data_IF_258221286140
#
_entry.id   IF_258221286140
#
_cell.length_a   1.000
_cell.length_b   1.000
_cell.length_c   1.000
_cell.angle_alpha   90.00
_cell.angle_beta   90.00
_cell.angle_gamma   90.00
#
_symmetry.space_group_name_H-M   'P 1'
#
loop_
_entity.id
_entity.type
_entity.pdbx_description
1 polymer ?
#
# COMPACT_ATOMS: atom_id res chain seq x y z
N UNK A 1 10.00 -18.75 11.45
CA UNK A 1 11.24 -19.39 12.85
C UNK A 1 12.31 -19.32 12.15
N UNK A 2 12.96 -18.46 12.19
CA UNK A 2 14.61 -18.27 11.51
C UNK A 2 14.81 -19.04 12.39
N UNK A 3 15.67 -19.94 12.47
CA UNK A 3 16.05 -20.52 13.69
C UNK A 3 17.83 -19.90 13.59
N UNK A 4 18.06 -18.95 14.22
CA UNK A 4 19.81 -18.21 14.05
C UNK A 4 20.23 -18.99 15.53
N UNK A 5 20.60 -20.61 14.82
CA UNK A 5 21.71 -21.24 15.52
C UNK A 5 23.53 -20.05 15.07
N UNK A 6 23.60 -19.75 16.14
CA UNK A 6 24.85 -19.07 16.98
C UNK A 6 25.73 -19.04 15.29
N UNK A 7 25.34 -18.02 14.50
CA UNK A 7 26.38 -17.98 13.18
C UNK A 7 26.35 -18.22 12.15
N UNK A 8 25.10 -19.15 12.07
CA UNK A 8 24.39 -19.83 10.48
C UNK A 8 23.23 -19.08 10.24
N UNK A 9 23.90 -18.29 8.98
CA UNK A 9 22.36 -17.27 8.13
C UNK A 9 21.98 -18.56 7.38
N UNK A 10 20.87 -18.81 7.50
CA UNK A 10 20.13 -19.50 6.73
C UNK A 10 19.61 -19.14 5.32
N UNK A 11 19.41 -19.45 4.19
CA UNK A 11 19.66 -19.06 2.94
C UNK A 11 18.20 -19.40 2.78
N UNK A 12 17.10 -18.62 2.62
CA UNK A 12 15.68 -18.92 2.34
C UNK A 12 16.07 -19.28 0.75
N UNK A 13 14.25 -19.58 -0.08
CA UNK A 13 14.55 -19.64 -1.27
C UNK A 13 13.65 -18.00 -1.85
N UNK A 14 13.02 -17.45 -0.60
CA UNK A 14 11.89 -16.70 -1.20
C UNK A 14 11.85 -15.76 -0.25
N UNK A 15 11.80 -14.63 -0.41
CA UNK A 15 11.58 -13.63 0.75
C UNK A 15 10.86 -12.57 0.18
N UNK A 16 9.42 -12.84 1.14
CA UNK A 16 8.60 -11.86 0.47
C UNK A 16 8.48 -10.51 1.73
N UNK A 17 8.59 -9.28 1.04
CA UNK A 17 8.93 -7.92 2.12
C UNK A 17 7.27 -7.21 1.47
N UNK A 18 6.64 -7.46 2.59
CA UNK A 18 5.28 -6.60 3.15
C UNK A 18 4.18 -7.61 3.13
N UNK A 19 3.38 -7.17 4.39
CA UNK A 19 2.32 -8.70 4.95
C UNK A 19 0.91 -7.55 4.94
N UNK A 20 0.60 -7.50 3.59
CA UNK A 20 -0.71 -6.90 2.57
C UNK A 20 -1.10 -8.44 2.12
N UNK A 21 -2.50 -7.79 1.29
CA UNK A 21 -3.15 -8.96 0.40
C UNK A 21 -2.25 -9.62 -0.59
N UNK A 22 -1.23 -9.05 -1.08
CA UNK A 22 -0.20 -9.57 -2.14
C UNK A 22 1.22 -9.87 -1.51
N UNK A 23 1.34 -9.84 -0.69
CA UNK A 23 2.77 -10.59 0.37
C UNK A 23 1.86 -11.63 0.64
N UNK A 24 0.72 -12.00 1.34
CA UNK A 24 0.37 -13.21 2.19
C UNK A 24 -0.02 -13.94 0.77
N UNK A 25 -0.50 -13.79 -0.36
CA UNK A 25 -1.03 -14.77 -1.31
C UNK A 25 0.57 -15.04 -1.90
N UNK A 26 1.67 -14.49 -1.93
CA UNK A 26 2.91 -14.66 -2.73
C UNK A 26 3.00 -15.85 -1.26
N UNK A 27 3.25 -15.55 -0.05
CA UNK A 27 3.94 -16.29 0.61
C UNK A 27 3.46 -17.98 1.11
N UNK A 28 1.92 -17.85 0.89
CA UNK A 28 1.05 -19.28 0.70
C UNK A 28 1.54 -19.68 -0.44
N UNK A 29 1.49 -19.32 -1.97
CA UNK A 29 1.35 -20.13 -2.97
C UNK A 29 2.89 -20.35 -3.00
N UNK A 30 4.11 -19.73 -2.56
CA UNK A 30 5.68 -20.01 -2.66
C UNK A 30 5.07 -21.29 -1.59
N UNK A 31 4.78 -21.29 -0.66
CA UNK A 31 5.11 -22.15 0.72
C UNK A 31 4.21 -23.43 -0.26
N UNK A 32 3.20 -23.71 -0.85
CA UNK A 32 2.51 -24.81 -1.29
C UNK A 32 3.19 -25.75 -2.26
N UNK A 33 4.24 -24.28 -3.30
CA UNK A 33 4.55 -24.98 -3.70
C UNK A 33 6.19 -25.30 -3.73
N UNK A 34 6.25 -25.82 -1.89
CA UNK A 34 7.40 -26.85 -1.49
C UNK A 34 8.75 -25.58 -1.31
N UNK A 35 8.56 -24.40 -1.36
CA UNK A 35 9.80 -23.29 -1.51
C UNK A 35 9.83 -22.74 0.54
N UNK A 36 11.17 -22.99 0.57
CA UNK A 36 10.90 -21.97 2.13
C UNK A 36 11.13 -20.75 1.64
N UNK A 37 9.97 -20.07 2.50
CA UNK A 37 9.69 -18.87 2.92
C UNK A 37 9.93 -17.73 4.03
N UNK A 38 10.19 -16.82 3.52
CA UNK A 38 10.58 -15.60 4.70
C UNK A 38 9.67 -14.31 4.73
N UNK A 39 8.24 -14.55 5.23
CA UNK A 39 7.40 -12.88 5.25
C UNK A 39 7.89 -11.53 6.10
N UNK A 40 8.57 -10.97 5.64
CA UNK A 40 8.95 -9.85 6.61
C UNK A 40 7.92 -8.47 6.42
N UNK A 41 7.27 -8.12 7.63
CA UNK A 41 6.87 -7.56 7.61
C UNK A 41 6.21 -6.26 9.26
N UNK A 42 7.34 -5.30 9.28
CA UNK A 42 6.39 -4.35 10.09
C UNK A 42 5.51 -3.38 10.82
N UNK A 43 4.15 -4.21 10.36
CA UNK A 43 2.99 -3.42 10.87
C UNK A 43 1.73 -4.15 10.08
N UNK A 44 0.92 -3.08 10.28
CA UNK A 44 -0.77 -3.21 10.05
C UNK A 44 -0.74 -2.72 8.31
N UNK A 45 -1.25 -3.54 7.35
CA UNK A 45 -1.11 -3.50 6.13
C UNK A 45 -2.63 -2.41 5.76
N UNK A 46 -2.93 -1.36 4.56
CA UNK A 46 -3.80 -0.94 4.02
C UNK A 46 -4.91 -1.22 4.18
N UNK A 47 -5.34 -2.90 4.13
CA UNK A 47 -6.62 -3.64 4.11
C UNK A 47 -7.03 -3.80 5.06
N UNK A 48 -6.21 -3.76 6.69
CA UNK A 48 -6.67 -3.80 7.69
C UNK A 48 -7.10 -2.82 8.61
N UNK A 49 -6.79 -1.15 7.63
CA UNK A 49 -7.33 0.14 8.20
C UNK A 49 -8.87 0.21 7.45
N UNK A 50 -9.42 -0.47 6.59
CA UNK A 50 -10.09 -0.62 6.48
C UNK A 50 -11.27 -0.86 6.94
N UNK A 51 -12.45 0.18 7.50
CA UNK A 51 -14.01 0.22 8.42
C UNK A 51 -14.69 -1.20 7.35
N UNK A 52 -14.60 -0.85 6.19
CA UNK A 52 -15.36 -1.89 5.14
C UNK A 52 -15.05 -2.24 4.05
N UNK A 53 -15.30 -3.41 3.85
CA UNK A 53 -14.58 -3.80 2.08
C UNK A 53 -16.38 -4.84 1.77
N UNK A 54 -16.80 -3.91 0.81
CA UNK A 54 -17.59 -4.49 0.04
C UNK A 54 -17.33 -5.40 -1.67
N UNK A 55 -16.39 -5.02 -1.82
CA UNK A 55 -16.13 -5.40 -3.24
C UNK A 55 -14.66 -6.99 -3.05
N UNK A 56 -15.02 -7.81 -2.04
CA UNK A 56 -14.55 -8.95 -2.07
C UNK A 56 -15.02 -9.96 -1.65
N UNK A 57 -15.42 -10.59 -3.32
CA UNK A 57 -15.90 -11.93 -3.45
C UNK A 57 -16.39 -12.83 -2.43
N UNK A 58 -17.31 -13.43 -1.61
CA UNK A 58 -17.51 -14.35 -0.87
C UNK A 58 -17.28 -13.92 0.72
N UNK A 59 -17.24 -12.33 0.76
CA UNK A 59 -17.91 -11.49 1.62
C UNK A 59 -18.64 -10.31 1.01
N UNK A 60 -19.72 -10.34 2.83
CA UNK A 60 -20.27 -8.81 2.07
C UNK A 60 -19.68 -7.68 3.51
N UNK A 61 -19.56 -6.69 3.39
CA UNK A 61 -19.63 -5.58 3.92
C UNK A 61 -18.29 -6.35 5.47
N UNK A 62 -17.35 -6.72 4.58
CA UNK A 62 -16.74 -7.08 6.32
C UNK A 62 -15.56 -5.79 6.56
N UNK A 63 -15.18 -5.84 7.44
CA UNK A 63 -14.14 -5.35 7.93
C UNK A 63 -12.74 -5.02 7.28
N UNK A 64 -12.08 -4.85 6.84
CA UNK A 64 -10.36 -4.88 6.28
C UNK A 64 -9.80 -5.78 7.67
N UNK A 65 -9.67 -5.39 8.99
CA UNK A 65 -9.09 -6.03 9.52
C UNK A 65 -9.70 -7.55 10.15
N UNK A 66 -10.90 -7.52 9.89
CA UNK A 66 -11.68 -9.23 9.67
C UNK A 66 -10.75 -9.90 8.72
N UNK A 67 -11.15 -9.29 7.91
CA UNK A 67 -10.50 -9.90 6.60
C UNK A 67 -9.16 -10.46 6.18
N UNK A 68 -8.41 -9.20 6.97
CA UNK A 68 -6.49 -9.99 6.90
C UNK A 68 -6.50 -11.10 7.95
N UNK A 69 -6.97 -11.15 9.65
CA UNK A 69 -7.45 -12.02 10.48
C UNK A 69 -7.61 -13.65 10.06
N UNK A 70 -8.54 -13.75 8.69
CA UNK A 70 -9.26 -14.74 8.04
C UNK A 70 -7.44 -15.33 7.13
N UNK A 71 -7.14 -14.43 6.17
CA UNK A 71 -5.56 -14.39 5.81
C UNK A 71 -4.53 -14.96 6.68
N UNK A 72 -4.01 -14.33 7.85
CA UNK A 72 -3.18 -14.43 8.30
C UNK A 72 -3.52 -16.00 9.66
N UNK A 73 -4.95 -16.21 9.87
CA UNK A 73 -5.35 -17.87 10.02
C UNK A 73 -5.26 -19.28 8.99
N UNK A 74 -5.00 -18.73 7.54
CA UNK A 74 -5.18 -19.51 6.75
C UNK A 74 -3.08 -19.59 7.00
N UNK A 75 -2.49 -18.78 6.63
CA UNK A 75 -1.24 -19.22 6.75
C UNK A 75 -0.34 -19.36 8.11
N UNK A 76 -1.07 -19.38 8.99
CA UNK A 76 -0.92 -19.90 10.12
C UNK A 76 -0.80 -21.56 10.13
N UNK A 77 -1.69 -21.94 9.19
CA UNK A 77 -2.28 -23.59 8.69
C UNK A 77 -0.86 -23.95 7.91
N UNK A 78 0.00 -23.32 7.12
CA UNK A 78 0.97 -23.19 6.59
C UNK A 78 2.22 -23.13 7.59
N UNK A 79 2.27 -22.70 8.86
CA UNK A 79 3.82 -22.60 9.19
C UNK A 79 4.49 -20.98 9.10
N UNK A 80 3.77 -20.38 8.60
CA UNK A 80 4.04 -18.49 7.71
C UNK A 80 3.51 -17.85 8.84
N UNK A 81 4.35 -17.24 9.22
CA UNK A 81 4.27 -15.80 10.16
C UNK A 81 5.02 -15.17 9.81
N UNK A 82 4.14 -13.71 9.75
CA UNK A 82 5.02 -12.25 9.96
C UNK A 82 6.25 -12.11 10.51
N UNK A 83 7.15 -12.06 10.28
CA UNK A 83 8.61 -11.08 11.15
C UNK A 83 8.43 -10.04 11.27
N UNK A 84 8.56 -9.07 12.22
CA UNK A 84 8.61 -7.68 12.27
C UNK A 84 9.17 -6.84 11.78
N UNK A 85 10.33 -7.42 11.08
CA UNK A 85 11.55 -6.57 10.58
C UNK A 85 11.44 -5.66 9.55
N UNK A 86 11.91 -4.03 10.04
CA UNK A 86 12.37 -3.20 9.17
C UNK A 86 13.46 -3.46 7.66
N UNK A 87 13.27 -3.41 6.51
CA UNK A 87 13.86 -3.85 5.96
C UNK A 87 14.69 -2.68 5.49
N UNK A 88 15.78 -2.21 5.25
CA UNK A 88 16.86 -1.36 5.04
C UNK A 88 17.14 -1.29 3.86
N UNK A 89 17.54 -2.67 3.38
CA UNK A 89 18.23 -2.62 2.22
C UNK A 89 18.21 -4.06 1.67
N UNK A 90 18.63 -3.97 0.11
CA UNK A 90 18.31 -5.47 -1.06
C UNK A 90 19.94 -5.36 -1.66
N UNK A 91 20.74 -6.04 -1.73
CA UNK A 91 21.40 -6.31 -2.27
C UNK A 91 21.89 -7.21 -2.66
N UNK A 92 22.20 -7.70 -4.24
CA UNK A 92 22.53 -8.78 -4.99
C UNK A 92 23.98 -9.19 -4.55
N UNK A 93 23.91 -10.29 -4.00
CA UNK A 93 25.33 -11.00 -4.13
C UNK A 93 25.80 -11.73 -4.86
N UNK A 94 26.81 -11.52 -6.01
CA UNK A 94 27.19 -12.49 -7.15
C UNK A 94 26.50 -13.29 -8.05
N UNK A 95 25.30 -12.99 -8.24
CA UNK A 95 24.09 -13.20 -9.13
C UNK A 95 23.44 -14.54 -8.14
N UNK A 96 23.94 -15.20 -7.05
CA UNK A 96 23.45 -16.28 -6.43
C UNK A 96 22.74 -15.96 -5.69
N UNK A 97 22.21 -14.87 -4.42
CA UNK A 97 21.38 -14.72 -3.66
C UNK A 97 21.06 -13.27 -3.82
N UNK A 98 20.76 -12.80 -2.32
CA UNK A 98 20.34 -10.82 -1.99
C UNK A 98 20.17 -11.15 -0.74
N UNK A 99 21.42 -10.12 -0.56
CA UNK A 99 21.74 -9.75 0.86
C UNK A 99 20.11 -8.83 1.13
N UNK A 100 19.31 -9.19 2.62
CA UNK A 100 18.66 -8.46 2.99
C UNK A 100 18.50 -7.58 4.22
N UNK A 101 19.14 -6.36 4.12
CA UNK A 101 19.55 -5.55 5.93
C UNK A 101 18.37 -5.35 6.36
N UNK A 102 18.18 -6.00 7.44
CA UNK A 102 16.53 -5.91 8.84
C UNK A 102 17.36 -5.49 9.89
N UNK A 103 17.07 -4.06 10.01
CA UNK A 103 18.08 -3.87 10.99
C UNK A 103 19.57 -3.98 11.34
N UNK A 104 19.34 -4.88 12.72
CA UNK A 104 20.99 -5.15 13.15
C UNK A 104 21.31 -6.75 12.39
N UNK A 105 19.99 -7.49 11.66
CA UNK A 105 20.50 -8.68 11.03
C UNK A 105 20.60 -8.94 9.16
N UNK A 106 20.66 -9.72 8.74
CA UNK A 106 21.17 -10.11 7.56
C UNK A 106 20.52 -11.19 7.35
N UNK A 107 19.68 -11.39 6.47
CA UNK A 107 18.43 -12.38 5.58
C UNK A 107 19.12 -12.64 4.44
N UNK A 108 19.78 -13.98 3.92
CA UNK A 108 19.80 -14.29 2.64
C UNK A 108 18.54 -15.11 1.98
N UNK A 109 18.27 -14.56 0.85
CA UNK A 109 17.40 -15.35 -0.29
C UNK A 109 17.85 -15.48 -1.46
N UNK A 110 17.09 -16.56 -2.46
CA UNK A 110 17.87 -16.79 -3.37
C UNK A 110 16.35 -15.68 -4.49
N UNK A 111 15.20 -15.33 -4.53
CA UNK A 111 14.94 -14.66 -4.74
C UNK A 111 13.47 -13.59 -4.10
N UNK A 112 13.11 -12.60 -4.29
CA UNK A 112 12.96 -11.32 -3.73
C UNK A 112 11.48 -11.18 -3.90
N UNK A 113 10.25 -10.89 -3.10
CA UNK A 113 9.06 -10.62 -4.25
C UNK A 113 8.55 -9.47 -3.31
N UNK A 114 8.59 -8.19 -3.72
CA UNK A 114 8.49 -6.63 -2.89
C UNK A 114 6.92 -6.66 -3.41
N UNK A 115 6.17 -7.02 -1.71
CA UNK A 115 4.99 -6.77 -1.94
C UNK A 115 4.45 -5.24 -0.94
N UNK A 116 5.42 -4.09 -0.88
CA UNK A 116 5.37 -3.30 -0.08
C UNK A 116 4.60 -2.08 0.24
N UNK A 117 3.77 -2.47 -1.07
CA UNK A 117 2.39 -1.55 -0.55
C UNK A 117 2.45 -0.17 -1.18
N UNK A 118 1.56 0.94 -1.40
CA UNK A 118 1.74 1.76 -0.89
C UNK A 118 2.35 2.77 0.13
N UNK A 119 3.62 2.85 0.33
CA UNK A 119 4.51 3.47 1.18
C UNK A 119 4.24 5.23 1.63
N UNK A 120 3.76 5.94 2.51
CA UNK A 120 3.22 7.35 2.98
C UNK A 120 4.58 8.10 3.63
N UNK A 121 5.35 8.83 3.27
CA UNK A 121 6.05 9.64 4.06
C UNK A 121 5.40 11.15 3.90
N UNK A 122 5.28 10.82 5.58
CA UNK A 122 4.72 12.43 5.98
C UNK A 122 3.49 12.82 6.48
N UNK A 123 3.28 11.72 8.07
CA UNK A 123 1.51 12.15 8.32
C UNK A 123 1.33 13.65 8.46
N UNK A 124 0.44 14.14 8.11
CA UNK A 124 -0.13 15.64 9.16
C UNK A 124 -0.72 15.23 10.51
N UNK A 125 -0.58 16.13 11.19
CA UNK A 125 -1.45 16.29 12.30
C UNK A 125 -2.85 15.60 12.29
N UNK A 126 -3.22 14.59 13.19
CA UNK A 126 -4.66 13.91 12.68
C UNK A 126 -4.72 12.81 11.51
N UNK A 127 -4.06 12.83 10.91
CA UNK A 127 -4.09 11.87 9.59
C UNK A 127 -4.18 10.31 9.91
N UNK A 128 -3.35 10.22 10.93
CA UNK A 128 -3.07 8.44 11.08
C UNK A 128 -4.52 8.43 12.23
N UNK A 129 -4.63 9.43 13.31
CA UNK A 129 -6.44 9.20 14.25
C UNK A 129 -7.49 8.71 13.69
N UNK A 130 -7.48 9.59 12.22
CA UNK A 130 -9.36 9.36 11.40
C UNK A 130 -8.47 8.34 10.21
N UNK A 131 -7.55 7.78 10.09
CA UNK A 131 -7.78 6.44 8.97
C UNK A 131 -8.87 5.54 9.52
N UNK A 132 -9.81 5.32 8.25
CA UNK A 132 -10.73 4.69 8.58
C UNK A 132 -11.91 5.89 9.26
N UNK A 133 -11.47 6.55 9.56
CA UNK A 133 -12.79 7.80 10.67
C UNK A 133 -13.26 8.64 9.19
N UNK A 134 -12.86 8.85 8.19
CA UNK A 134 -13.03 10.01 7.54
C UNK A 134 -11.55 10.16 6.53
N UNK A 135 -10.34 9.45 6.98
CA UNK A 135 -9.53 9.66 5.77
C UNK A 135 -9.05 8.10 5.35
N UNK A 136 -9.14 8.54 3.58
CA UNK A 136 -8.68 7.32 3.07
C UNK A 136 -7.39 7.76 2.12
N UNK A 137 -6.66 6.61 1.56
CA UNK A 137 -6.13 6.72 0.08
C UNK A 137 -6.26 6.15 -1.14
N UNK A 138 -7.49 5.75 -1.45
CA UNK A 138 -8.24 5.16 -2.51
C UNK A 138 -9.66 5.46 -2.74
N UNK A 139 -9.56 6.46 -3.70
CA UNK A 139 -11.58 6.95 -3.82
C UNK A 139 -12.28 6.11 -4.71
N UNK A 140 -11.74 5.01 -5.13
CA UNK A 140 -12.27 4.28 -5.93
C UNK A 140 -12.85 2.73 -4.90
N UNK A 141 -12.24 2.67 -3.77
CA UNK A 141 -12.24 1.69 -2.64
C UNK A 141 -13.55 2.58 -1.65
N UNK A 142 -13.49 3.72 -1.21
CA UNK A 142 -14.06 4.15 -0.49
C UNK A 142 -15.11 5.24 -0.48
N UNK A 143 -15.17 6.12 -1.85
CA UNK A 143 -15.61 6.63 -2.71
C UNK A 143 -17.24 6.58 -2.29
N UNK A 144 -17.78 5.53 -2.19
CA UNK A 144 -19.09 5.08 -2.12
C UNK A 144 -19.96 5.66 -0.85
N UNK A 145 -18.66 5.57 0.25
CA UNK A 145 -19.26 5.49 1.70
C UNK A 145 -19.33 7.30 2.30
N UNK A 146 -19.40 7.82 1.15
CA UNK A 146 -19.45 9.37 1.12
C UNK A 146 -20.16 10.59 0.22
N UNK A 147 -21.29 9.52 -0.75
CA UNK A 147 -22.43 9.64 -1.63
C UNK A 147 -22.80 10.76 -0.75
N UNK A 148 -23.15 11.79 -1.39
CA UNK A 148 -24.06 13.18 -0.66
C UNK A 148 -23.28 13.60 0.60
N UNK A 149 -21.71 13.54 1.00
CA UNK A 149 -21.66 14.35 1.69
C UNK A 149 -19.90 14.97 1.08
N UNK A 150 -19.37 15.74 2.03
CA UNK A 150 -18.25 16.71 1.58
C UNK A 150 -17.09 15.65 1.78
N UNK A 151 -16.06 16.07 0.68
CA UNK A 151 -14.65 15.34 0.41
C UNK A 151 -13.66 16.52 0.18
N UNK A 152 -12.54 16.34 1.41
CA UNK A 152 -11.26 16.71 0.23
C UNK A 152 -11.03 15.86 -0.30
N UNK A 153 -9.98 16.10 -1.42
CA UNK A 153 -8.81 15.60 -2.04
C UNK A 153 -7.88 16.57 -2.27
N UNK A 154 -7.09 15.58 -1.38
CA UNK A 154 -5.40 15.68 -1.42
C UNK A 154 -4.77 15.23 -2.43
N UNK A 155 -4.19 15.69 -3.06
CA UNK A 155 -3.74 15.42 -4.80
C UNK A 155 -2.13 15.79 -4.41
N UNK A 156 -1.35 14.65 -5.20
CA UNK A 156 -0.08 14.93 -5.32
C UNK A 156 0.67 14.54 -6.63
N UNK A 157 -0.14 14.12 -7.40
CA UNK A 157 -0.31 13.67 -8.68
C UNK A 157 -1.01 13.65 -9.80
N UNK A 158 -1.18 14.12 -11.18
CA UNK A 158 -1.86 14.24 -12.28
C UNK A 158 -2.79 12.98 -11.83
N UNK A 159 -2.94 11.87 -11.81
CA UNK A 159 -4.33 11.31 -11.57
C UNK A 159 -4.93 11.03 -10.26
N UNK A 160 -4.77 11.99 -9.44
CA UNK A 160 -4.94 12.55 -8.09
C UNK A 160 -6.32 13.50 -8.75
N UNK A 161 -6.43 14.00 -10.10
CA UNK A 161 -7.72 14.76 -10.70
C UNK A 161 -8.64 14.41 -10.98
N UNK A 162 -7.72 12.74 -11.97
CA UNK A 162 -9.07 12.12 -11.91
C UNK A 162 -9.34 11.49 -10.98
N UNK A 163 -9.08 10.74 -9.87
CA UNK A 163 -9.77 9.97 -8.87
C UNK A 163 -11.00 11.10 -8.24
N UNK A 164 -10.36 12.78 -8.22
CA UNK A 164 -11.72 13.77 -7.74
C UNK A 164 -12.70 13.81 -8.87
N UNK A 165 -12.57 13.76 -10.19
CA UNK A 165 -13.53 13.86 -10.95
C UNK A 165 -14.82 12.65 -10.78
N UNK A 166 -13.66 11.53 -10.64
CA UNK A 166 -14.46 10.13 -10.03
C UNK A 166 -15.27 10.05 -9.27
N UNK A 167 -14.84 10.64 -7.61
CA UNK A 167 -15.43 11.09 -6.69
C UNK A 167 -16.88 11.66 -6.82
N UNK A 168 -16.70 12.90 -7.48
CA UNK A 168 -17.94 14.00 -7.77
C UNK A 168 -18.45 12.86 -9.08
N UNK A 169 -18.24 12.26 -9.89
CA UNK A 169 -19.33 11.90 -10.70
C UNK A 169 -20.44 10.70 -10.16
N UNK A 170 -19.73 10.11 -8.63
CA UNK A 170 -20.81 9.24 -8.30
C UNK A 170 -21.29 9.95 -6.52
N UNK A 171 -21.50 10.94 -6.87
CA UNK A 171 -22.22 12.02 -6.40
C UNK A 171 -21.79 12.35 -4.65
N UNK A 172 -20.22 12.64 -4.83
CA UNK A 172 -19.70 13.41 -3.27
C UNK A 172 -19.13 14.26 -3.65
N UNK A 173 -19.66 15.59 -2.95
CA UNK A 173 -18.87 17.28 -3.05
C UNK A 173 -17.52 17.01 -2.74
N UNK A 174 -16.63 17.13 -4.07
CA UNK A 174 -15.71 17.01 -3.54
C UNK A 174 -14.67 19.08 -3.61
N UNK A 175 -13.89 18.67 -3.21
CA UNK A 175 -12.88 20.13 -3.09
C UNK A 175 -11.45 19.40 -3.25
N UNK A 176 -11.07 20.22 -3.77
CA UNK A 176 -9.48 19.75 -4.32
C UNK A 176 -8.05 20.81 -4.14
N UNK A 177 -7.73 19.91 -3.35
CA UNK A 177 -6.14 20.58 -2.73
C UNK A 177 -4.93 19.67 -3.01
N UNK A 178 -4.23 21.00 -3.66
CA UNK A 178 -3.01 20.34 -4.20
C UNK A 178 -2.50 21.68 -5.05
N UNK A 179 -0.91 21.89 -5.81
CA UNK A 179 -0.22 22.55 -6.35
C UNK A 179 -0.76 22.73 -7.72
N UNK A 180 -0.83 23.57 -8.56
CA UNK A 180 -1.31 24.21 -9.77
C UNK A 180 -1.08 23.20 -10.73
N UNK A 181 -0.01 22.24 -10.91
CA UNK A 181 0.64 21.73 -11.75
C UNK A 181 -0.27 20.37 -11.83
N UNK A 182 -0.70 19.77 -10.56
CA UNK A 182 -1.54 19.16 -10.54
C UNK A 182 -3.48 18.89 -10.69
N UNK A 183 -3.61 20.14 -10.88
CA UNK A 183 -5.41 20.73 -10.92
C UNK A 183 -5.46 20.52 -12.63
N UNK A 184 -4.41 20.04 -13.39
CA UNK A 184 -4.33 19.51 -14.97
C UNK A 184 -5.32 18.17 -15.36
N UNK A 185 -6.82 18.78 -16.00
CA UNK A 185 -7.53 17.83 -16.18
C UNK A 185 -8.87 17.48 -14.79
N UNK A 186 -8.52 18.28 -14.09
CA UNK A 186 -9.73 18.30 -13.19
C UNK A 186 -11.37 18.79 -13.83
N UNK A 187 -11.92 18.41 -13.29
CA UNK A 187 -13.55 18.76 -13.96
C UNK A 187 -13.88 20.66 -13.02
N UNK A 188 -14.45 21.50 -13.93
CA UNK A 188 -14.36 22.88 -13.69
C UNK A 188 -15.69 22.97 -12.22
N UNK A 189 -16.37 22.08 -12.04
CA UNK A 189 -17.32 22.22 -10.87
C UNK A 189 -16.64 22.25 -9.93
N UNK A 190 -15.25 21.36 -10.07
CA UNK A 190 -14.79 20.76 -8.55
C UNK A 190 -14.24 21.98 -7.95
N UNK A 191 -14.26 22.60 -6.99
CA UNK A 191 -13.74 23.94 -6.16
C UNK A 191 -12.08 23.45 -5.85
N UNK A 192 -11.18 24.15 -6.11
CA UNK A 192 -9.92 24.11 -5.62
C UNK A 192 -9.28 25.28 -5.45
N UNK A 193 -8.04 24.38 -4.33
CA UNK A 193 -7.51 25.05 -3.38
C UNK A 193 -5.82 24.53 -3.92
N UNK A 194 -5.57 26.04 -3.72
CA UNK A 194 -3.71 25.97 -3.66
C UNK A 194 -3.11 26.00 -2.90
N UNK A 195 -2.46 24.69 -2.54
CA UNK A 195 -1.77 24.33 -0.77
C UNK A 195 -1.37 23.27 -0.22
N UNK A 196 -1.71 23.30 0.93
CA UNK A 196 -1.65 21.86 1.42
C UNK A 196 -2.11 21.68 3.03
N UNK A 197 -2.71 20.80 3.17
CA UNK A 197 -3.23 20.50 4.44
C UNK A 197 -2.37 20.29 5.58
N UNK A 198 -2.60 21.36 6.94
CA UNK A 198 -1.52 21.44 7.77
C UNK A 198 -1.87 20.58 9.03
N UNK A 199 -3.18 20.19 8.87
CA UNK A 199 -3.73 19.05 9.83
C UNK A 199 -5.36 18.91 9.50
N UNK A 200 -5.22 17.49 10.10
CA UNK A 200 -7.10 17.10 10.03
C UNK A 200 -7.59 16.81 11.23
N UNK A 201 -8.68 17.24 11.41
CA UNK A 201 -9.56 17.86 12.57
C UNK A 201 -10.84 17.07 12.62
N UNK A 202 -11.05 17.09 14.02
CA UNK A 202 -12.66 16.20 14.52
C UNK A 202 -12.26 15.95 15.85
N UNK A 203 -13.34 14.78 16.29
CA UNK A 203 -13.91 14.25 17.23
C UNK A 203 -13.49 12.97 16.86
N UNK A 204 -14.77 12.12 16.85
CA UNK A 204 -14.12 10.70 16.62
C UNK A 204 -14.53 10.09 14.96
N UNK A 205 -14.63 11.91 13.70
CA UNK A 205 -14.30 11.59 12.31
C UNK A 205 -14.11 12.75 12.28
N UNK A 206 -13.42 12.82 10.59
CA UNK A 206 -13.02 14.26 10.39
C UNK A 206 -14.10 14.90 10.45
N UNK A 207 -13.71 16.08 10.45
CA UNK A 207 -14.84 17.30 10.43
C UNK A 207 -14.65 18.68 9.53
N UNK A 208 -12.86 18.61 9.41
CA UNK A 208 -12.69 19.78 8.84
C UNK A 208 -10.66 19.76 9.09
N UNK A 209 -10.43 20.08 7.49
CA UNK A 209 -8.99 20.10 7.35
C UNK A 209 -8.41 21.83 7.64
N UNK A 210 -7.54 21.85 8.43
CA UNK A 210 -6.84 23.26 7.89
C UNK A 210 -5.69 23.37 6.99
N UNK A 211 -5.77 24.20 6.20
CA UNK A 211 -5.00 24.65 5.14
C UNK A 211 -3.60 25.99 5.70
N UNK A 212 -3.35 25.86 4.99
CA UNK A 212 -2.17 27.42 5.51
C UNK A 212 -2.81 28.83 5.29
N UNK A 213 -4.21 28.72 4.65
CA UNK A 213 -4.70 29.89 4.22
C UNK A 213 -6.12 29.73 4.46
N UNK A 214 -6.45 28.72 4.89
CA UNK A 214 -8.18 28.49 5.11
C UNK A 214 -8.43 27.26 5.82
N UNK A 215 -9.73 27.06 6.11
CA UNK A 215 -10.21 25.70 7.49
C UNK A 215 -11.25 25.56 6.21
N UNK A 216 -11.17 24.03 5.85
CA UNK A 216 -12.77 23.86 4.82
C UNK A 216 -13.33 22.45 5.72
N UNK A 217 -14.72 22.44 6.01
CA UNK A 217 -15.35 21.23 6.42
C UNK A 217 -16.02 20.76 5.51
N UNK A 218 -15.58 19.03 5.82
CA UNK A 218 -15.09 18.04 5.00
C UNK A 218 -15.94 16.55 6.12
N UNK A 219 -16.78 15.48 5.90
CA UNK A 219 -16.85 14.48 6.24
C UNK A 219 -15.33 13.31 5.85
N UNK A 220 -14.80 13.84 5.10
CA UNK A 220 -13.64 13.07 4.38
C UNK A 220 -12.51 13.58 4.25
N UNK A 221 -11.49 13.00 4.00
CA UNK A 221 -10.00 13.53 3.09
C UNK A 221 -9.35 12.40 2.42
N UNK A 222 -9.28 12.60 1.20
CA UNK A 222 -8.94 11.41 0.31
C UNK A 222 -7.35 11.65 -0.20
N UNK A 223 -6.06 10.91 0.66
CA UNK A 223 -4.84 12.05 0.02
C UNK A 223 -4.73 11.09 -0.67
N UNK A 224 -4.13 11.20 -1.85
CA UNK A 224 -3.28 10.91 -3.02
C UNK A 224 -2.34 11.38 -3.66
N UNK A 225 -1.22 10.71 -2.60
CA UNK A 225 0.42 10.80 -2.47
C UNK A 225 0.65 9.90 -3.70
N UNK A 226 1.69 10.24 -4.20
CA UNK A 226 2.55 9.34 -5.05
C UNK A 226 3.62 8.45 -4.29
N UNK A 227 3.48 7.31 -4.75
CA UNK A 227 3.95 6.17 -3.97
C UNK A 227 5.89 6.38 -3.73
N UNK A 228 6.27 6.25 -2.75
CA UNK A 228 7.96 6.35 -2.86
C UNK A 228 8.62 5.45 -1.75
N UNK A 229 9.61 5.33 -2.30
CA UNK A 229 11.26 4.70 -1.16
C UNK A 229 10.90 3.15 -1.34
N UNK A 230 10.52 2.45 -2.64
CA UNK A 230 11.27 1.11 -3.11
C UNK A 230 12.73 1.04 -3.47
N UNK A 231 12.77 2.76 -4.08
CA UNK A 231 14.05 2.74 -4.95
C UNK A 231 15.15 3.33 -3.61
N UNK A 232 14.91 3.20 -2.59
CA UNK A 232 16.20 3.50 -1.14
C UNK A 232 15.93 1.91 -1.15
N UNK A 233 15.62 0.96 -1.21
CA UNK A 233 15.88 -0.52 -0.80
C UNK A 233 16.39 -0.86 -2.44
N UNK A 234 16.56 -0.93 -3.33
CA UNK A 234 17.20 -1.08 -4.17
C UNK A 234 17.75 -0.09 -5.53
N UNK A 235 18.29 0.69 -5.62
CA UNK A 235 18.81 1.61 -5.95
C UNK A 235 18.65 1.54 -8.07
N UNK A 236 18.58 0.44 -7.84
CA UNK A 236 19.07 0.00 -9.82
C UNK A 236 17.59 -0.29 -10.59
N UNK A 237 16.37 -0.77 -9.45
CA UNK A 237 14.84 -0.88 -9.63
C UNK A 237 14.25 -0.11 -10.73
N UNK A 238 13.74 -0.71 -11.86
CA UNK A 238 12.97 0.56 -13.05
C UNK A 238 12.16 0.32 -12.38
N UNK A 239 11.45 2.05 -13.14
CA UNK A 239 10.07 2.85 -12.00
C UNK A 239 9.27 3.54 -13.30
N UNK A 240 8.07 3.05 -13.35
CA UNK A 240 6.94 3.37 -14.47
C UNK A 240 5.78 4.26 -13.56
N UNK A 241 6.52 6.09 -13.45
CA UNK A 241 6.11 6.25 -12.68
C UNK A 241 6.52 6.41 -11.21
N UNK A 242 5.85 5.98 -10.55
CA UNK A 242 5.80 6.06 -9.17
C UNK A 242 5.62 4.56 -8.85
N UNK A 243 5.43 3.78 -9.32
CA UNK A 243 5.46 2.23 -9.37
C UNK A 243 6.36 1.26 -9.78
N UNK A 244 6.66 0.02 -9.19
CA UNK A 244 7.90 -0.50 -9.88
C UNK A 244 7.48 -1.25 -11.30
N UNK A 245 8.13 -1.14 -12.03
CA UNK A 245 8.09 -1.46 -13.50
C UNK A 245 8.38 -3.33 -13.58
N UNK A 246 6.84 -4.00 -13.95
CA UNK A 246 7.06 -5.23 -13.46
C UNK A 246 6.81 -5.65 -15.63
N UNK A 247 6.94 -6.89 -15.22
CA UNK A 247 5.93 -8.02 -16.55
C UNK A 247 5.05 -8.53 -16.51
N UNK A 248 4.26 -9.14 -17.05
CA UNK A 248 3.23 -9.83 -16.81
C UNK A 248 3.06 -11.00 -15.66
N UNK A 249 4.63 -11.66 -15.88
CA UNK A 249 4.70 -12.20 -14.79
C UNK A 249 5.73 -12.09 -13.41
N UNK A 250 5.11 -10.80 -13.53
CA UNK A 250 5.47 -9.66 -12.21
C UNK A 250 7.13 -9.80 -11.90
N UNK A 251 7.46 -10.14 -13.04
CA UNK A 251 9.45 -10.07 -12.74
C UNK A 251 9.86 -7.86 -13.00
N UNK A 252 10.90 -7.72 -12.33
CA UNK A 252 11.25 -6.84 -12.48
C UNK A 252 12.26 -7.06 -13.42
N UNK A 253 13.13 -5.75 -13.41
CA UNK A 253 14.44 -5.36 -14.75
C UNK A 253 15.38 -6.19 -13.83
N UNK A 254 15.36 -6.41 -12.60
CA UNK A 254 16.65 -7.04 -11.68
C UNK A 254 16.30 -8.47 -11.64
N UNK A 255 17.05 -9.46 -12.08
CA UNK A 255 16.75 -10.87 -12.22
C UNK A 255 16.50 -11.53 -10.94
N UNK A 256 15.29 -12.42 -10.32
CA UNK A 256 15.00 -13.10 -8.78
C UNK A 256 14.50 -11.98 -7.94
N UNK A 257 14.13 -10.64 -8.87
CA UNK A 257 13.29 -10.20 -8.06
C UNK A 257 11.94 -9.80 -8.83
N UNK A 258 11.00 -9.94 -7.98
CA UNK A 258 9.36 -9.72 -8.08
C UNK A 258 8.77 -8.74 -7.65
N UNK A 259 7.45 -7.99 -8.18
CA UNK A 259 7.18 -6.86 -7.16
C UNK A 259 5.34 -7.43 -7.47
N UNK A 260 4.38 -6.90 -6.41
CA UNK A 260 3.35 -7.66 -6.50
C UNK A 260 2.47 -6.58 -5.49
N UNK A 261 1.10 -6.55 -6.17
CA UNK A 261 -0.19 -5.31 -5.42
C UNK A 261 0.18 -3.90 -5.93
N UNK A 262 -0.22 -2.98 -5.02
CA UNK A 262 -0.37 -1.55 -4.85
C UNK A 262 1.06 -1.15 -4.93
N UNK A 263 2.17 -2.10 -5.21
CA UNK A 263 3.60 -1.11 -5.21
C UNK A 263 3.69 -1.11 -6.68
N UNK A 264 2.99 -2.27 -7.76
CA UNK A 264 3.55 -1.69 -9.54
C UNK A 264 2.08 -1.18 -10.42
N UNK A 265 1.34 -0.65 -9.32
CA UNK A 265 0.29 0.76 -9.73
C UNK A 265 -1.32 0.10 -9.57
N UNK A 266 -2.28 0.60 -10.10
CA UNK A 266 -3.89 0.04 -10.20
C UNK A 266 -4.30 -0.33 -10.28
N UNK A 267 -5.26 -1.07 -10.50
CA UNK A 267 -6.35 -0.71 -9.73
C UNK A 267 -5.90 -1.24 -7.96
N UNK A 268 -6.24 -0.74 -7.01
CA UNK A 268 -5.73 -0.63 -5.68
C UNK A 268 -6.86 -1.46 -5.16
N UNK A 269 -7.03 -3.00 -5.70
CA UNK A 269 -7.88 -3.70 -4.36
C UNK A 269 -7.42 -5.22 -4.27
N UNK A 270 -7.72 -5.50 -3.55
CA UNK A 270 -7.33 -6.42 -2.35
C UNK A 270 -7.05 -7.79 -3.53
N UNK A 271 -8.21 -7.93 -4.38
CA UNK A 271 -7.88 -9.12 -5.16
C UNK A 271 -7.39 -9.06 -6.06
N UNK A 272 -7.06 -7.82 -6.69
CA UNK A 272 -5.89 -7.98 -7.64
C UNK A 272 -4.95 -7.72 -7.18
N UNK A 273 -4.34 -7.40 -5.93
CA UNK A 273 -3.25 -7.53 -5.47
C UNK A 273 -2.54 -9.18 -4.52
N UNK A 274 -3.83 -9.80 -4.46
CA UNK A 274 -3.56 -11.43 -3.90
C UNK A 274 -3.18 -11.94 -5.66
N UNK A 275 -3.91 -11.54 -6.50
CA UNK A 275 -4.15 -12.61 -8.15
C UNK A 275 -2.11 -12.14 -8.27
N UNK A 276 -1.98 -10.73 -7.90
CA UNK A 276 -0.55 -10.34 -8.20
C UNK A 276 0.74 -11.14 -7.49
N UNK A 277 0.26 -11.24 -6.37
CA UNK A 277 0.85 -12.49 -5.44
C UNK A 277 1.55 -13.51 -5.92
N UNK A 278 -0.26 -14.03 -6.51
CA UNK A 278 0.23 -15.52 -6.57
C UNK A 278 0.92 -15.86 -8.19
N UNK A 279 0.73 -14.91 -8.98
CA UNK A 279 1.69 -14.80 -10.23
C UNK A 279 3.20 -14.70 -9.92
N UNK A 280 4.02 -13.19 -8.83
CA UNK A 280 5.00 -13.36 -8.28
C UNK A 280 5.77 -14.70 -7.88
N UNK A 281 4.55 -15.86 -6.98
CA UNK A 281 5.51 -16.80 -5.79
C UNK A 281 5.89 -17.82 -7.20
#
# INVERSE_FOLDING_TARGET
YIIIIKGVVILVDISVIGGGPAGLSAALNSKIMGKSVSLLSTGPDNLSRAKRVDNYLGFNAVEGATLMNYFYKHLAQHDIYPDPLKITSIIPFLNEYFMIGAGDKVIKSKTVILATGIQRKNDVPGESKFIGHGVSYCSTCDGALYIGRKAVVWGFSHEAAHEANFLNKIGVEVTFVSKPEYQIGLDDCIERFNGKILSICGDKNVEYVNLDSATIDTDAVFILRENIYVQNLISSLEMSGNYIKVNNDMMTNINGIFAAGDCIGKPFKAIKAMSDGLIAA
#
